data_IF_716055000532
#
_entry.id   IF_716055000532
#
_cell.length_a   1.000
_cell.length_b   1.000
_cell.length_c   1.000
_cell.angle_alpha   90.00
_cell.angle_beta   90.00
_cell.angle_gamma   90.00
#
_symmetry.space_group_name_H-M   'P 1'
#
loop_
_entity.id
_entity.type
_entity.pdbx_description
1 polymer ?
#
# COMPACT_ATOMS: atom_id res chain seq x y z
N UNK A 1 -8.63 18.24 -0.54
CA UNK A 1 -7.47 19.33 -0.47
C UNK A 1 -6.50 18.15 -1.48
N UNK A 2 -5.63 18.49 -2.46
CA UNK A 2 -4.63 18.13 -3.20
C UNK A 2 -3.20 17.78 -2.35
N UNK A 3 -3.25 16.89 -1.69
CA UNK A 3 -1.81 16.09 -1.05
C UNK A 3 -1.43 15.56 -2.13
N UNK A 4 0.21 16.21 -2.59
CA UNK A 4 1.06 15.46 -3.42
C UNK A 4 2.12 14.71 -3.05
N UNK A 5 2.42 13.32 -3.73
CA UNK A 5 3.64 12.95 -3.22
C UNK A 5 4.22 12.26 -4.27
N UNK A 6 5.55 11.58 -3.87
CA UNK A 6 6.05 10.71 -5.27
C UNK A 6 6.35 9.30 -4.79
N UNK A 7 5.84 8.41 -4.82
CA UNK A 7 5.97 6.81 -5.17
C UNK A 7 7.23 6.45 -5.79
N UNK A 8 7.93 5.47 -5.32
CA UNK A 8 9.11 4.60 -6.43
C UNK A 8 9.60 4.35 -5.57
N UNK A 9 10.90 3.56 -5.69
CA UNK A 9 12.12 3.04 -5.24
C UNK A 9 13.63 3.58 -5.43
N UNK A 10 14.59 2.88 -4.60
CA UNK A 10 15.95 3.67 -4.73
C UNK A 10 16.60 2.81 -5.39
N UNK A 11 17.79 3.26 -6.03
CA UNK A 11 18.71 2.13 -7.33
C UNK A 11 19.63 1.00 -5.94
N UNK A 12 19.90 -0.02 -6.59
CA UNK A 12 20.51 -0.78 -5.69
C UNK A 12 21.71 -1.11 -5.41
N UNK A 13 22.10 0.05 -6.34
CA UNK A 13 23.64 0.27 -6.48
C UNK A 13 24.38 1.67 -6.07
N UNK A 14 22.88 2.70 -6.10
CA UNK A 14 22.90 3.89 -5.48
C UNK A 14 22.04 4.28 -4.59
N UNK A 15 21.87 3.42 -3.66
CA UNK A 15 20.33 3.58 -2.70
C UNK A 15 20.07 5.03 -2.04
N UNK A 16 21.23 6.51 -2.71
CA UNK A 16 20.62 7.86 -2.79
C UNK A 16 19.84 8.27 -3.55
N UNK A 17 19.91 7.78 -4.94
CA UNK A 17 19.20 8.43 -5.80
C UNK A 17 17.65 7.12 -5.67
N UNK A 18 16.89 7.79 -6.10
CA UNK A 18 15.22 8.16 -6.03
C UNK A 18 14.62 7.67 -7.50
N UNK A 19 14.21 6.52 -7.79
CA UNK A 19 13.57 6.42 -9.48
C UNK A 19 11.59 6.91 -8.81
N UNK A 20 11.05 7.69 -8.89
CA UNK A 20 9.51 8.04 -8.64
C UNK A 20 8.84 8.46 -9.61
N UNK A 21 7.19 8.39 -8.94
CA UNK A 21 6.42 8.68 -9.96
C UNK A 21 5.54 9.73 -9.23
N UNK A 22 5.06 10.61 -10.07
CA UNK A 22 4.15 11.57 -9.34
C UNK A 22 2.67 10.76 -8.74
N UNK A 23 2.12 11.65 -7.81
CA UNK A 23 0.93 11.06 -7.42
C UNK A 23 0.25 12.52 -6.92
N UNK A 24 -0.80 12.88 -7.55
CA UNK A 24 -1.22 14.27 -7.62
C UNK A 24 -2.27 14.52 -6.59
N UNK A 25 -3.04 13.03 -6.52
CA UNK A 25 -4.17 13.57 -4.95
C UNK A 25 -4.05 12.12 -3.94
N UNK A 26 -4.17 12.62 -2.71
CA UNK A 26 -4.58 11.39 -1.30
C UNK A 26 -2.89 11.17 -1.01
N UNK A 27 -2.07 12.02 -1.30
CA UNK A 27 -0.95 11.58 -0.94
C UNK A 27 -0.11 11.16 0.91
N UNK A 28 -1.53 11.48 1.53
CA UNK A 28 -1.29 11.08 2.94
C UNK A 28 -0.45 9.80 3.20
N UNK A 29 0.25 9.17 4.22
CA UNK A 29 0.73 7.94 4.47
C UNK A 29 -0.53 6.86 4.97
N UNK A 30 -1.77 7.55 5.72
CA UNK A 30 -2.78 7.26 6.05
C UNK A 30 -4.02 6.35 4.73
N UNK A 31 -3.40 6.60 3.50
CA UNK A 31 -3.62 6.65 1.90
C UNK A 31 -2.92 6.09 1.38
N UNK A 32 -1.52 6.23 1.08
CA UNK A 32 -0.93 5.59 0.45
C UNK A 32 -0.06 4.35 0.67
N UNK A 33 0.02 4.06 2.06
CA UNK A 33 0.71 2.88 2.33
C UNK A 33 -0.20 1.98 2.59
N UNK A 34 -1.87 1.98 2.97
CA UNK A 34 -2.79 0.61 2.86
C UNK A 34 -3.22 0.80 1.09
N UNK A 35 -2.71 1.61 0.11
CA UNK A 35 -3.47 1.54 -1.02
C UNK A 35 -2.30 0.71 -1.82
N UNK A 36 -0.96 0.93 -1.43
CA UNK A 36 0.28 0.40 -2.32
C UNK A 36 0.26 -1.27 -1.87
N UNK A 37 0.29 -1.84 -0.25
CA UNK A 37 -0.12 -3.10 0.13
C UNK A 37 -1.51 -3.73 -0.53
N UNK A 38 -2.70 -3.28 -0.92
CA UNK A 38 -3.64 -3.55 -1.35
C UNK A 38 -2.89 -3.86 -2.78
N UNK A 39 -2.85 -2.89 -3.49
CA UNK A 39 -2.19 -3.25 -5.17
C UNK A 39 -1.06 -4.28 -5.00
N UNK A 40 -0.04 -4.17 -4.26
CA UNK A 40 0.73 -5.44 -3.79
C UNK A 40 0.26 -6.99 -3.73
N UNK A 41 -0.89 -6.83 -3.12
CA UNK A 41 -1.83 -8.50 -2.79
C UNK A 41 -2.17 -8.49 -4.22
N UNK A 42 -3.02 -7.79 -4.38
CA UNK A 42 -4.16 -7.71 -5.95
C UNK A 42 -3.74 -7.63 -7.06
N UNK A 43 -2.88 -6.91 -7.37
CA UNK A 43 -2.75 -6.67 -8.75
C UNK A 43 -1.08 -7.29 -8.59
N UNK A 44 -0.17 -7.06 -8.25
CA UNK A 44 1.29 -7.37 -8.29
C UNK A 44 1.01 -8.77 -7.47
N UNK A 45 0.33 -9.41 -7.48
CA UNK A 45 0.29 -11.04 -6.64
C UNK A 45 1.59 -11.26 -5.52
N UNK A 46 1.26 -10.44 -4.83
CA UNK A 46 2.79 -10.50 -3.84
C UNK A 46 4.25 -10.03 -4.17
N UNK A 47 4.34 -10.04 -5.62
CA UNK A 47 5.27 -9.90 -6.18
C UNK A 47 5.99 -8.01 -6.16
N UNK A 48 7.16 -7.90 -5.40
CA UNK A 48 7.47 -6.35 -5.07
C UNK A 48 8.07 -5.50 -6.28
N UNK A 49 8.50 -6.68 -7.01
CA UNK A 49 9.19 -5.86 -8.25
C UNK A 49 8.18 -5.45 -9.49
N UNK A 50 6.91 -6.73 -9.68
CA UNK A 50 5.63 -6.40 -10.60
C UNK A 50 5.09 -5.23 -9.61
N UNK A 51 5.17 -4.76 -8.20
CA UNK A 51 4.21 -3.73 -8.23
C UNK A 51 5.14 -2.36 -8.16
N UNK A 52 6.54 -2.46 -8.09
CA UNK A 52 7.21 -1.16 -8.29
C UNK A 52 7.63 -0.77 -9.82
N UNK A 53 7.47 -2.29 -10.98
CA UNK A 53 7.15 -1.85 -11.87
C UNK A 53 6.24 -1.49 -12.77
N UNK A 54 4.40 -1.44 -11.68
CA UNK A 54 3.45 -0.88 -12.22
C UNK A 54 3.21 0.16 -11.78
N UNK A 55 3.77 0.65 -10.52
CA UNK A 55 3.72 2.05 -9.94
C UNK A 55 4.71 2.69 -10.95
N UNK A 56 6.31 2.66 -11.33
CA UNK A 56 6.41 3.27 -12.48
C UNK A 56 6.36 3.47 -13.44
N UNK A 57 5.05 3.17 -14.13
CA UNK A 57 4.41 2.89 -15.66
C UNK A 57 4.30 4.33 -15.78
N UNK A 58 3.39 5.04 -15.05
CA UNK A 58 3.07 6.30 -15.65
C UNK A 58 2.86 7.19 -14.21
N UNK A 59 2.70 8.65 -14.14
CA UNK A 59 2.21 9.29 -13.33
C UNK A 59 0.94 8.94 -12.38
N UNK A 60 -0.01 9.35 -11.98
CA UNK A 60 -0.73 8.98 -11.12
C UNK A 60 -1.57 10.43 -10.95
N UNK A 61 -2.94 10.26 -10.95
CA UNK A 61 -3.72 11.11 -10.47
C UNK A 61 -3.94 10.95 -9.22
N UNK A 62 -4.17 9.13 -8.70
CA UNK A 62 -4.47 8.59 -7.86
C UNK A 62 -3.98 7.31 -7.87
N UNK A 63 -3.66 6.74 -6.70
CA UNK A 63 -3.64 5.53 -6.21
C UNK A 63 -5.12 4.55 -5.94
N UNK A 64 -5.49 3.79 -6.55
CA UNK A 64 -6.90 3.29 -6.24
C UNK A 64 -7.00 1.58 -6.37
N UNK A 65 -6.51 1.11 -5.65
CA UNK A 65 -6.81 -0.43 -5.94
C UNK A 65 -8.13 -0.84 -6.50
N UNK A 66 -9.01 -0.43 -6.14
CA UNK A 66 -10.18 -0.62 -6.81
C UNK A 66 -10.61 -0.45 -8.04
N UNK A 67 -9.90 0.46 -8.82
CA UNK A 67 -10.34 0.85 -9.85
C UNK A 67 -9.73 -0.55 -10.92
N UNK A 68 -11.00 -0.39 -12.08
CA UNK A 68 -11.21 -1.47 -12.91
C UNK A 68 -10.83 -0.98 -14.54
N UNK A 69 -11.11 -1.75 -15.51
CA UNK A 69 -10.92 -1.40 -16.78
C UNK A 69 -12.33 -0.81 -17.02
N UNK A 70 -13.29 -0.78 -16.49
CA UNK A 70 -14.42 -0.07 -16.60
C UNK A 70 -14.62 1.14 -16.24
N UNK A 71 -13.66 1.76 -15.23
CA UNK A 71 -13.97 2.76 -14.19
C UNK A 71 -13.54 4.14 -15.19
N UNK A 72 -14.82 4.90 -15.72
CA UNK A 72 -14.76 5.87 -16.36
C UNK A 72 -14.17 7.31 -15.63
N UNK A 73 -13.35 8.10 -16.68
CA UNK A 73 -11.90 9.09 -16.39
C UNK A 73 -13.09 10.26 -16.98
N UNK A 74 -13.47 11.12 -15.70
CA UNK A 74 -14.09 12.92 -16.58
C UNK A 74 -13.25 13.67 -17.19
N UNK A 75 -12.28 13.43 -17.49
CA UNK A 75 -11.04 14.25 -17.89
C UNK A 75 -9.97 13.51 -19.62
N UNK A 76 -10.24 14.08 -20.60
CA UNK A 76 -9.04 13.73 -21.38
C UNK A 76 -7.73 13.45 -20.74
N UNK A 77 -7.18 12.33 -21.79
CA UNK A 77 -5.95 12.17 -21.36
C UNK A 77 -5.63 11.03 -20.39
N UNK A 78 -6.62 11.32 -19.34
CA UNK A 78 -6.67 9.81 -17.72
C UNK A 78 -7.00 8.46 -18.34
N UNK A 79 -6.07 7.47 -17.50
CA UNK A 79 -6.69 6.08 -18.28
C UNK A 79 -6.94 5.50 -17.19
N UNK A 80 -7.60 4.95 -16.73
CA UNK A 80 -7.92 3.82 -15.69
C UNK A 80 -6.62 2.20 -15.95
N UNK A 81 -5.90 1.82 -14.66
CA UNK A 81 -5.04 1.30 -14.82
C UNK A 81 -5.68 -0.03 -13.71
N UNK A 82 -6.49 -0.71 -14.55
CA UNK A 82 -6.60 -1.89 -13.53
C UNK A 82 -6.19 -2.62 -11.79
N UNK A 83 -6.62 -2.59 -10.89
CA UNK A 83 -5.85 -3.15 -9.44
C UNK A 83 -4.51 -1.67 -9.42
N UNK A 84 -4.68 -0.43 -9.82
CA UNK A 84 -3.64 0.45 -9.53
C UNK A 84 -4.22 1.66 -9.24
N UNK A 85 -4.38 2.50 -10.26
CA UNK A 85 -4.97 3.73 -9.99
C UNK A 85 -5.21 4.57 -11.36
N UNK A 86 -5.84 5.70 -11.39
CA UNK A 86 -6.29 6.90 -12.34
C UNK A 86 -4.65 7.12 -12.80
N UNK A 87 -4.02 7.12 -14.33
CA UNK A 87 -2.66 7.97 -14.45
C UNK A 87 -3.44 9.11 -14.79
N UNK A 88 -2.29 10.20 -14.41
CA UNK A 88 -2.14 11.63 -14.32
C UNK A 88 -2.49 12.06 -16.29
N UNK A 89 -3.56 12.82 -16.46
CA UNK A 89 -3.44 13.23 -17.60
C UNK A 89 -2.16 13.57 -18.76
N UNK A 90 -1.36 13.08 -19.33
CA UNK A 90 -0.48 13.47 -20.22
C UNK A 90 -0.84 14.64 -20.90
N UNK A 91 0.69 15.35 -20.85
CA UNK A 91 0.36 16.57 -21.68
C UNK A 91 0.59 16.66 -23.27
N UNK A 92 1.30 15.17 -23.16
CA UNK A 92 2.63 15.35 -24.57
C UNK A 92 1.57 13.95 -25.29
N UNK A 93 1.22 13.55 -26.57
CA UNK A 93 0.82 12.57 -26.96
C UNK A 93 1.66 11.23 -27.29
N UNK A 94 0.66 10.83 -26.51
CA UNK A 94 1.73 9.31 -26.11
C UNK A 94 3.09 8.68 -26.01
N UNK A 95 3.39 9.86 -25.55
CA UNK A 95 4.71 9.09 -24.88
C UNK A 95 4.67 9.38 -23.64
N UNK A 96 5.42 8.25 -23.07
CA UNK A 96 5.37 7.97 -21.59
C UNK A 96 6.27 9.09 -21.16
N UNK A 97 5.79 9.89 -19.54
CA UNK A 97 6.87 10.71 -19.42
C UNK A 97 7.88 9.85 -18.41
N UNK A 98 8.97 10.40 -18.79
CA UNK A 98 10.31 9.99 -17.68
C UNK A 98 10.01 9.63 -16.46
N UNK A 99 10.72 8.75 -15.94
CA UNK A 99 10.36 8.47 -14.40
C UNK A 99 11.41 9.70 -14.12
N UNK A 100 10.64 10.19 -12.56
CA UNK A 100 11.70 11.50 -12.15
C UNK A 100 12.55 11.06 -11.21
N UNK A 101 14.15 11.04 -11.53
CA UNK A 101 14.62 10.62 -10.61
C UNK A 101 15.96 12.02 -10.21
N UNK A 102 15.88 11.45 -8.95
CA UNK A 102 16.56 12.93 -7.87
C UNK A 102 16.98 12.01 -6.60
N UNK A 103 18.40 12.97 -6.19
CA UNK A 103 18.82 11.90 -4.78
C UNK A 103 17.71 12.65 -4.11
N UNK A 104 17.65 11.65 -2.83
CA UNK A 104 16.70 12.14 -1.56
C UNK A 104 17.16 13.21 -0.50
N UNK A 105 18.46 13.46 -0.65
CA UNK A 105 18.82 15.33 0.13
C UNK A 105 18.39 16.52 -0.42
N UNK A 106 17.78 16.08 -1.92
CA UNK A 106 17.58 17.44 -2.53
C UNK A 106 15.58 17.64 -2.57
N UNK A 107 15.01 16.83 -2.00
CA UNK A 107 13.62 16.34 -2.18
C UNK A 107 12.91 17.94 -1.57
N UNK A 108 13.57 18.42 -1.09
CA UNK A 108 12.69 20.34 -0.98
C UNK A 108 12.52 21.35 -1.76
N UNK A 109 13.07 20.63 -3.20
CA UNK A 109 12.72 21.61 -4.12
C UNK A 109 11.62 20.63 -5.24
N UNK A 110 11.02 19.57 -4.28
CA UNK A 110 9.57 18.77 -5.43
C UNK A 110 8.80 19.02 -5.06
N UNK A 111 8.57 20.35 -4.43
CA UNK A 111 6.44 20.50 -3.68
C UNK A 111 5.47 19.14 -3.67
N UNK A 112 6.06 18.60 -2.83
CA UNK A 112 5.68 17.24 -2.15
C UNK A 112 5.63 17.17 -1.15
N UNK A 113 4.16 16.59 -0.28
CA UNK A 113 4.45 16.53 1.16
C UNK A 113 5.29 15.41 1.62
N UNK A 114 5.30 14.27 0.49
CA UNK A 114 5.45 12.78 1.01
C UNK A 114 6.24 12.08 0.13
N UNK A 115 7.17 11.44 0.27
CA UNK A 115 7.65 10.53 -0.85
C UNK A 115 7.56 8.88 0.25
N UNK A 116 7.38 8.10 -0.86
CA UNK A 116 7.18 6.51 -0.71
C UNK A 116 8.33 5.72 -1.43
N UNK A 117 9.31 5.11 -0.50
CA UNK A 117 10.03 4.66 -1.11
C UNK A 117 9.79 2.90 -1.34
N UNK A 118 9.41 1.80 -2.25
CA UNK A 118 9.10 0.78 -2.34
C UNK A 118 10.85 0.40 -1.97
N UNK A 119 10.72 -0.99 -1.49
CA UNK A 119 12.08 -1.48 -1.26
C UNK A 119 11.44 -3.14 -1.94
N UNK A 120 11.73 -3.45 -2.75
CA UNK A 120 11.66 -4.53 -3.88
C UNK A 120 12.35 -6.20 -3.38
N UNK A 121 13.14 -5.52 -2.05
CA UNK A 121 13.74 -7.05 -1.62
C UNK A 121 13.16 -7.78 -0.48
N UNK A 122 12.55 -6.35 0.20
CA UNK A 122 12.12 -6.69 2.08
C UNK A 122 10.70 -6.34 2.15
N UNK A 123 9.85 -6.00 0.94
CA UNK A 123 8.40 -5.39 0.56
C UNK A 123 8.11 -5.15 1.89
N UNK A 124 8.47 -3.67 1.99
CA UNK A 124 8.77 -3.05 2.87
C UNK A 124 8.15 -1.41 1.72
N UNK A 125 7.80 -0.17 2.77
CA UNK A 125 7.95 0.86 2.34
C UNK A 125 8.24 1.77 3.18
N UNK A 126 9.47 2.63 3.02
CA UNK A 126 9.62 3.63 3.62
C UNK A 126 9.31 4.60 3.20
N UNK A 127 8.79 5.75 4.16
CA UNK A 127 8.02 6.48 4.22
C UNK A 127 8.80 7.70 4.24
N UNK A 128 8.99 8.96 3.77
CA UNK A 128 10.15 10.20 4.22
C UNK A 128 8.67 11.47 4.06
N UNK A 129 9.39 12.15 4.71
CA UNK A 129 9.00 14.08 4.51
C UNK A 129 9.18 14.90 3.36
N UNK A 130 8.85 15.80 2.99
CA UNK A 130 9.14 16.50 1.70
C UNK A 130 10.83 17.15 1.92
N UNK A 131 11.62 16.83 3.45
CA UNK A 131 12.92 16.80 2.82
C UNK A 131 13.47 15.93 2.92
N UNK A 132 12.90 14.34 3.00
CA UNK A 132 13.95 13.93 2.55
C UNK A 132 14.06 12.90 4.17
N UNK A 133 13.78 13.49 5.31
CA UNK A 133 14.00 12.78 6.53
C UNK A 133 13.29 11.44 6.59
N UNK A 134 13.61 10.37 6.58
CA UNK A 134 13.06 9.14 6.53
C UNK A 134 12.13 8.88 7.75
N UNK A 135 10.54 9.41 7.87
CA UNK A 135 9.78 9.00 9.26
C UNK A 135 9.40 7.70 9.63
N UNK A 136 8.88 6.89 8.75
CA UNK A 136 8.54 5.62 8.74
C UNK A 136 8.70 4.14 7.82
N UNK A 137 8.99 2.95 8.49
CA UNK A 137 8.77 1.79 7.64
C UNK A 137 7.82 0.85 7.93
N UNK A 138 7.19 0.31 6.79
CA UNK A 138 6.11 -0.46 7.16
C UNK A 138 6.21 -1.76 5.90
N UNK A 139 5.75 -2.99 6.98
CA UNK A 139 5.55 -4.10 6.13
C UNK A 139 4.15 -4.31 5.60
N UNK A 140 4.45 -4.86 3.75
CA UNK A 140 3.20 -4.39 2.73
C UNK A 140 2.20 -5.51 3.53
N UNK A 141 2.48 -7.04 4.10
CA UNK A 141 1.95 -7.80 4.68
C UNK A 141 0.99 -7.24 5.84
N UNK A 142 2.28 -6.22 6.78
CA UNK A 142 0.99 -5.42 7.86
C UNK A 142 0.45 -4.20 7.71
N UNK A 143 0.45 -3.65 6.07
CA UNK A 143 -0.60 -2.73 5.88
C UNK A 143 -2.00 -3.04 5.43
N UNK A 144 -1.89 -4.61 5.35
CA UNK A 144 -3.37 -4.55 4.82
C UNK A 144 -4.46 -4.84 5.61
N UNK A 145 -5.79 -4.99 5.32
CA UNK A 145 -7.15 -5.18 6.11
C UNK A 145 -7.28 -6.09 6.91
N UNK A 146 -7.70 -6.51 8.07
CA UNK A 146 -7.92 -7.68 8.14
C UNK A 146 -8.32 -8.58 7.64
N UNK A 147 -8.41 -9.72 6.84
CA UNK A 147 -9.02 -10.58 6.14
C UNK A 147 -10.36 -11.29 7.38
N UNK A 148 -11.41 -10.55 6.28
CA UNK A 148 -12.89 -11.31 6.81
C UNK A 148 -12.86 -12.55 7.32
N UNK A 149 -12.09 -13.63 6.64
CA UNK A 149 -11.73 -15.25 6.96
C UNK A 149 -11.32 -15.24 8.30
N UNK A 150 -10.59 -14.36 8.47
CA UNK A 150 -9.37 -14.81 9.86
C UNK A 150 -10.26 -14.74 11.18
N UNK A 151 -11.52 -14.22 11.39
CA UNK A 151 -12.36 -13.84 12.31
C UNK A 151 -13.24 -15.02 12.26
N UNK A 152 -13.45 -16.19 11.74
CA UNK A 152 -14.21 -17.85 11.89
C UNK A 152 -13.07 -18.65 12.77
N UNK A 153 -12.52 -17.32 14.04
CA UNK A 153 -12.01 -19.08 15.29
C UNK A 153 -12.60 -20.27 15.30
N UNK A 154 -13.48 -20.95 15.03
CA UNK A 154 -14.18 -22.16 15.30
C UNK A 154 -14.58 -22.27 17.27
N UNK A 155 -15.38 -21.63 17.63
CA UNK A 155 -15.43 -21.02 19.40
C UNK A 155 -15.80 -22.59 19.70
N UNK A 156 -14.17 -22.64 20.80
CA UNK A 156 -14.09 -23.74 21.53
C UNK A 156 -14.73 -24.25 21.94
N UNK A 157 -15.19 -25.61 21.70
CA UNK A 157 -16.01 -26.57 22.75
C UNK A 157 -15.96 -26.95 24.58
N UNK A 158 -16.83 -26.48 25.21
CA UNK A 158 -16.88 -25.91 26.16
C UNK A 158 -17.26 -27.56 26.89
N UNK A 159 -15.99 -28.16 27.82
CA UNK A 159 -16.67 -29.48 28.13
C UNK A 159 -17.49 -29.60 28.98
N UNK A 160 -18.38 -30.82 28.46
CA UNK A 160 -20.03 -30.92 28.92
C UNK A 160 -19.33 -31.28 30.86
N UNK A 161 -20.10 -30.49 32.07
CA UNK A 161 -19.75 -30.77 33.07
C UNK A 161 -20.22 -32.27 33.18
N UNK A 162 -19.67 -32.86 33.87
CA UNK A 162 -20.03 -34.60 34.17
C UNK A 162 -20.81 -34.35 35.36
N UNK A 163 -21.78 -34.70 35.75
CA UNK A 163 -22.68 -35.03 36.25
C UNK A 163 -22.33 -36.23 37.33
N UNK A 164 -22.37 -35.43 38.39
CA UNK A 164 -22.03 -36.28 40.33
C UNK A 164 -22.99 -36.83 40.87
N UNK A 165 -23.14 -37.89 40.99
CA UNK A 165 -24.23 -38.61 42.09
C UNK A 165 -24.69 -38.41 43.50
N UNK A 166 -24.97 -38.01 43.94
CA UNK A 166 -25.73 -38.23 45.49
C UNK A 166 -25.59 -38.92 46.13
N UNK A 167 -25.21 -38.48 47.12
CA UNK A 167 -25.39 -39.71 48.56
C UNK A 167 -25.41 -38.69 49.60
N UNK A 168 -26.63 -39.26 50.69
CA UNK A 168 -26.21 -38.91 52.10
C UNK A 168 -26.61 -39.83 52.52
N UNK A 169 -25.73 -39.89 54.19
CA UNK A 169 -26.02 -40.79 55.50
C UNK A 169 -26.54 -41.96 56.03
N UNK A 170 -25.88 -42.51 56.41
CA UNK A 170 -26.10 -43.43 57.60
C UNK A 170 -24.89 -44.20 58.27
N UNK A 171 -25.35 -44.09 59.50
CA UNK A 171 -24.76 -44.56 60.90
C UNK A 171 -24.76 -43.79 62.13
N UNK A 172 -25.33 -43.54 62.81
CA UNK A 172 -25.27 -43.01 64.32
C UNK A 172 -26.41 -43.81 65.23
N UNK A 173 -26.28 -45.37 65.96
CA UNK A 173 -27.12 -45.45 67.41
C UNK A 173 -26.07 -46.90 67.77
#
# INVERSE_FOLDING_TARGET
>A
MSTHCFVGTTDVANPRLVYARFVLLDGYPSVVVPAIAAIWVGHARRDTHALSTAILAADWEYLDPAITAATESGFAGQRPVPGVGMTLASTTDGAPEPVTVFPLSHARHLDVEWIYLIDPLTAEVAVHTDDGQHLARYRLAGCLPPSLDATCTPASRSPAAGHAPHQPAGALR
#
